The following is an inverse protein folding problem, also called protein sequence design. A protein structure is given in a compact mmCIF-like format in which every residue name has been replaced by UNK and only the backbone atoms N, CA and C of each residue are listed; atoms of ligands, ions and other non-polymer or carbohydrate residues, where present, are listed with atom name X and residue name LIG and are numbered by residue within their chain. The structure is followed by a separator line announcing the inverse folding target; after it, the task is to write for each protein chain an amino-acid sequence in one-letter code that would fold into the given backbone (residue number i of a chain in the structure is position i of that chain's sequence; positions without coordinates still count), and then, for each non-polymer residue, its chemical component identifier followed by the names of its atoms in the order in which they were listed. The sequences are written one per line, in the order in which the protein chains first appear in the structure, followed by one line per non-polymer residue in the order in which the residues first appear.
data_IF_306262120155
#
_entry.id   IF_306262120155
#
_cell.length_a   1.000
_cell.length_b   1.000
_cell.length_c   1.000
_cell.angle_alpha   90.00
_cell.angle_beta   90.00
_cell.angle_gamma   90.00
#
_symmetry.space_group_name_H-M   'P 1'
#
loop_
_entity.id
_entity.type
_entity.pdbx_description
1 polymer ?
#
# COMPACT_ATOMS: atom_id res chain seq x y z
N UNK A 1 -13.34 20.01 19.62
CA UNK A 1 -13.13 19.73 18.80
C UNK A 1 -12.08 18.31 17.71
N UNK A 2 -12.11 17.11 17.91
CA UNK A 2 -11.16 16.66 17.17
C UNK A 2 -10.34 17.19 16.45
N UNK A 3 -8.81 17.09 16.07
CA UNK A 3 -8.05 17.75 15.10
C UNK A 3 -7.89 17.15 13.95
N UNK A 4 -9.22 16.86 12.63
CA UNK A 4 -8.62 16.18 11.52
C UNK A 4 -7.40 16.74 10.70
N UNK A 5 -6.42 16.99 11.08
CA UNK A 5 -5.47 16.73 11.03
C UNK A 5 -4.53 16.81 11.40
N UNK A 6 -3.33 15.97 10.78
CA UNK A 6 -2.19 15.19 11.35
C UNK A 6 -1.04 15.95 9.79
N UNK A 7 0.35 16.03 10.92
CA UNK A 7 1.63 16.33 10.13
C UNK A 7 2.21 15.17 10.53
N UNK A 8 3.14 14.79 9.13
CA UNK A 8 4.45 13.76 9.31
C UNK A 8 5.71 14.29 8.31
N UNK A 9 6.78 14.67 8.52
CA UNK A 9 7.75 15.63 7.79
C UNK A 9 6.96 16.62 7.57
N UNK A 10 7.15 17.70 6.18
CA UNK A 10 6.72 18.16 5.27
C UNK A 10 5.05 17.67 4.99
N UNK A 11 4.36 16.97 5.27
CA UNK A 11 3.10 16.26 4.63
C UNK A 11 2.20 16.97 5.76
N UNK A 12 1.18 17.53 5.11
CA UNK A 12 -0.10 17.60 5.80
C UNK A 12 -1.01 16.94 5.15
N UNK A 13 -1.94 16.33 6.26
CA UNK A 13 -3.00 15.24 6.09
C UNK A 13 -4.54 15.31 6.61
N UNK A 14 -4.99 15.96 6.12
CA UNK A 14 -6.86 15.86 6.36
C UNK A 14 -7.93 15.14 5.74
N UNK A 15 -8.51 14.45 6.99
CA UNK A 15 -9.42 13.09 6.94
C UNK A 15 -11.12 13.98 7.07
N UNK A 16 -11.64 13.61 5.86
CA UNK A 16 -13.27 14.38 5.86
C UNK A 16 -13.91 13.41 5.74
N UNK A 17 -14.63 12.87 6.77
CA UNK A 17 -15.72 11.79 7.14
C UNK A 17 -16.69 12.25 5.87
N UNK A 18 -17.32 11.22 4.94
CA UNK A 18 -18.66 11.62 4.07
C UNK A 18 -19.47 10.66 4.61
N UNK A 19 -20.84 10.46 4.00
CA UNK A 19 -22.17 9.77 4.35
C UNK A 19 -22.30 9.64 2.78
N UNK A 20 -22.83 8.67 2.13
CA UNK A 20 -23.11 7.87 1.15
C UNK A 20 -24.26 6.40 1.60
N UNK A 21 -25.23 6.67 1.30
CA UNK A 21 -26.07 5.63 1.20
C UNK A 21 -26.45 5.21 2.39
N UNK A 22 -26.33 5.90 3.34
CA UNK A 22 -26.58 5.43 4.66
C UNK A 22 -25.23 5.14 6.19
N UNK A 23 -23.94 5.09 5.07
CA UNK A 23 -22.52 4.61 5.17
C UNK A 23 -21.63 5.61 5.07
N UNK A 24 -20.73 5.54 6.30
CA UNK A 24 -19.63 6.23 6.67
C UNK A 24 -18.32 5.97 5.26
N UNK A 25 -17.93 6.83 5.06
CA UNK A 25 -16.43 6.91 4.39
C UNK A 25 -15.71 7.74 4.31
N UNK A 26 -14.65 8.13 4.01
CA UNK A 26 -13.45 9.07 4.29
C UNK A 26 -12.91 9.48 2.99
N UNK A 27 -12.73 10.76 2.96
CA UNK A 27 -11.38 11.15 2.22
C UNK A 27 -10.58 11.78 2.49
N UNK A 28 -9.28 10.78 2.37
CA UNK A 28 -8.19 11.66 2.97
C UNK A 28 -7.07 12.42 2.25
N UNK A 29 -7.35 13.59 2.37
CA UNK A 29 -6.54 14.41 1.63
C UNK A 29 -4.98 15.03 2.01
N UNK A 30 -4.17 14.90 0.63
CA UNK A 30 -2.91 15.54 1.50
C UNK A 30 -2.91 16.67 0.71
N UNK A 31 -2.31 17.74 1.41
CA UNK A 31 -1.76 19.17 1.48
C UNK A 31 -0.64 19.40 -0.05
N UNK A 32 -1.26 19.61 -1.34
CA UNK A 32 -0.08 19.81 -2.12
C UNK A 32 0.90 21.01 -2.32
N UNK A 33 1.90 20.68 -1.86
CA UNK A 33 3.33 22.24 -2.18
C UNK A 33 3.36 22.06 -3.55
N UNK A 34 3.43 23.40 -3.95
CA UNK A 34 4.17 23.84 -4.95
C UNK A 34 3.19 24.52 -6.39
N UNK A 35 4.11 24.99 -7.67
CA UNK A 35 3.27 25.66 -8.24
C UNK A 35 1.82 25.31 -9.00
N UNK A 36 0.54 25.33 -8.71
CA UNK A 36 0.04 24.61 -9.84
C UNK A 36 -0.40 25.92 -10.56
N UNK A 37 -0.44 25.59 -11.97
CA UNK A 37 -0.89 26.91 -12.60
C UNK A 37 -2.09 26.14 -13.44
N UNK A 38 -2.57 26.91 -14.03
CA UNK A 38 -3.60 27.16 -14.90
C UNK A 38 -3.47 27.49 -16.38
N UNK A 39 -4.28 27.47 -17.40
CA UNK A 39 -4.40 27.90 -18.71
C UNK A 39 -5.62 29.40 -18.74
N UNK A 40 -5.50 30.14 -18.95
CA UNK A 40 -6.33 30.94 -19.47
C UNK A 40 -6.43 30.53 -20.78
N UNK A 41 -7.31 30.33 -21.43
CA UNK A 41 -7.64 29.55 -22.31
C UNK A 41 -8.45 31.31 -23.03
N UNK A 42 -9.14 32.14 -22.91
CA UNK A 42 -9.31 33.26 -23.25
C UNK A 42 -8.03 34.10 -23.80
N UNK A 43 -7.08 34.34 -22.84
CA UNK A 43 -5.69 35.24 -23.24
C UNK A 43 -4.43 34.20 -23.92
N UNK A 44 -4.55 33.11 -23.73
CA UNK A 44 -3.88 31.97 -24.34
C UNK A 44 -2.58 31.86 -23.10
N UNK A 45 -2.83 31.93 -22.04
CA UNK A 45 -1.51 32.19 -20.95
C UNK A 45 -1.71 31.35 -19.65
N UNK A 46 -0.39 30.85 -19.26
CA UNK A 46 -0.29 29.76 -18.45
C UNK A 46 0.10 30.76 -17.11
N UNK A 47 -0.55 30.76 -15.79
CA UNK A 47 -0.39 31.45 -14.95
C UNK A 47 -0.57 30.55 -13.75
N UNK A 48 0.51 30.92 -12.68
CA UNK A 48 0.06 30.54 -11.26
C UNK A 48 -1.46 30.03 -10.89
N UNK A 49 -1.93 28.91 -10.00
CA UNK A 49 -3.25 29.01 -10.10
C UNK A 49 -3.93 30.06 -8.43
N UNK A 50 -4.56 31.07 -8.46
CA UNK A 50 -4.80 31.92 -7.78
C UNK A 50 -5.93 31.24 -7.27
N UNK A 51 -5.91 31.30 -5.63
CA UNK A 51 -6.68 30.73 -4.55
C UNK A 51 -7.08 31.76 -4.04
N UNK A 52 -8.62 32.08 -3.78
CA UNK A 52 -9.06 32.61 -2.76
C UNK A 52 -9.31 32.53 -1.58
N UNK A 53 -8.84 33.28 -0.53
CA UNK A 53 -9.00 32.92 0.85
C UNK A 53 -8.20 32.19 1.60
N UNK A 54 -8.86 31.30 2.46
CA UNK A 54 -7.95 29.86 3.87
C UNK A 54 -8.66 28.88 2.57
N UNK A 55 -7.77 28.68 0.96
CA UNK A 55 -8.17 27.95 0.36
C UNK A 55 -6.74 27.03 -0.03
N UNK A 56 -6.48 25.54 -0.13
CA UNK A 56 -5.12 25.06 -0.05
C UNK A 56 -5.51 23.82 -1.54
N UNK A 57 -4.46 23.21 -2.50
CA UNK A 57 -5.01 22.48 -3.45
C UNK A 57 -4.90 21.23 -2.55
N UNK A 58 -5.16 19.85 -2.89
CA UNK A 58 -4.75 18.58 -2.04
C UNK A 58 -5.10 17.86 -3.04
N UNK A 59 -4.39 16.68 -2.84
CA UNK A 59 -4.48 14.91 -3.81
C UNK A 59 -5.29 14.45 -2.76
N UNK A 60 -6.16 13.88 -3.34
CA UNK A 60 -7.50 12.93 -2.04
C UNK A 60 -7.36 11.49 -2.17
N UNK A 61 -7.48 10.71 -1.79
CA UNK A 61 -7.66 9.39 -1.64
C UNK A 61 -8.78 9.18 -0.72
N UNK A 62 -9.76 8.17 -1.91
CA UNK A 62 -11.25 7.67 -1.24
C UNK A 62 -10.98 6.26 -0.46
N UNK A 63 -11.17 6.56 0.67
CA UNK A 63 -11.43 5.31 1.65
C UNK A 63 -12.60 4.55 1.94
N UNK A 64 -13.41 3.70 1.26
CA UNK A 64 -14.74 2.98 1.15
C UNK A 64 -14.40 2.03 2.32
N UNK A 65 -15.10 1.75 3.82
CA UNK A 65 -15.61 0.73 4.63
C UNK A 65 -16.60 0.08 4.04
N UNK A 66 -16.41 -1.47 3.75
CA UNK A 66 -16.84 -2.21 3.15
C UNK A 66 -17.57 -3.08 4.22
N UNK A 67 -19.02 -3.55 4.29
CA UNK A 67 -20.08 -4.09 4.96
C UNK A 67 -19.46 -5.09 5.90
N UNK A 68 -18.23 -5.89 5.43
CA UNK A 68 -18.09 -7.56 5.45
C UNK A 68 -16.86 -7.83 6.54
N UNK A 69 -16.18 -6.88 6.90
CA UNK A 69 -15.52 -7.21 7.79
C UNK A 69 -14.36 -5.86 7.94
N UNK A 70 -13.23 -5.92 8.52
CA UNK A 70 -12.02 -5.14 8.24
C UNK A 70 -11.53 -4.93 7.11
N UNK A 71 -12.01 -4.22 5.69
CA UNK A 71 -11.86 -4.30 4.63
C UNK A 71 -12.50 -3.04 4.70
N UNK A 72 -10.95 -2.36 3.85
CA UNK A 72 -11.30 -0.92 2.84
C UNK A 72 -11.20 -0.82 1.82
N UNK A 73 -12.45 -0.71 0.76
CA UNK A 73 -11.70 -0.14 -0.76
C UNK A 73 -10.74 1.26 -0.96
N UNK A 74 -9.75 1.11 -1.67
CA UNK A 74 -9.12 2.82 -1.67
C UNK A 74 -9.05 2.84 -3.38
N UNK A 75 -9.31 4.58 -3.67
CA UNK A 75 -9.05 4.76 -4.98
C UNK A 75 -7.71 6.05 -4.95
N UNK A 76 -7.16 6.78 -5.14
CA UNK A 76 -6.50 7.14 -4.85
C UNK A 76 -6.73 7.95 -6.55
N UNK A 77 -6.79 9.44 -6.20
CA UNK A 77 -6.94 10.27 -7.57
C UNK A 77 -5.44 11.22 -7.96
N UNK A 78 -4.94 10.59 -7.87
CA UNK A 78 -3.25 10.83 -8.40
C UNK A 78 -2.56 10.25 -7.75
N UNK A 79 -0.80 9.88 -7.97
CA UNK A 79 0.11 9.32 -8.01
C UNK A 79 0.47 10.28 -6.18
N UNK A 80 0.19 11.20 -6.46
CA UNK A 80 0.80 12.23 -5.08
C UNK A 80 -0.19 11.96 -3.79
N UNK A 81 -1.59 11.24 -4.26
CA UNK A 81 -2.27 11.12 -2.82
C UNK A 81 -1.39 10.32 -2.05
N UNK A 82 -2.94 10.80 -1.13
CA UNK A 82 -2.27 9.86 0.64
C UNK A 82 -2.38 8.16 0.01
N UNK A 83 -1.03 7.47 0.79
CA UNK A 83 -1.17 5.73 0.28
C UNK A 83 -2.20 5.28 1.81
N UNK A 84 -2.54 3.99 1.60
CA UNK A 84 -3.24 3.46 2.65
C UNK A 84 -1.90 3.42 4.31
N UNK A 85 -0.68 3.54 3.89
CA UNK A 85 0.33 3.59 4.82
C UNK A 85 0.28 5.39 5.65
N UNK A 86 -0.50 5.95 4.95
CA UNK A 86 -0.65 7.64 5.48
C UNK A 86 -1.80 7.64 5.72
N UNK A 87 -3.09 6.84 5.78
CA UNK A 87 -4.02 6.38 6.31
C UNK A 87 -3.77 6.08 7.97
N UNK A 88 -3.28 4.55 7.73
CA UNK A 88 -3.10 4.07 8.62
C UNK A 88 -2.35 5.34 10.18
N UNK A 89 -1.37 6.07 9.53
CA UNK A 89 -0.79 6.88 10.67
C UNK A 89 -1.77 8.26 10.86
N UNK A 90 -2.63 8.52 9.72
CA UNK A 90 -3.69 9.46 10.13
C UNK A 90 -4.56 8.81 11.43
N UNK A 91 -5.29 7.56 11.18
CA UNK A 91 -6.36 6.94 12.05
C UNK A 91 -5.39 6.84 13.48
N UNK A 92 -3.81 6.48 13.76
CA UNK A 92 -3.68 6.42 14.48
C UNK A 92 -3.41 7.73 15.70
N UNK A 93 -3.08 8.21 14.69
CA UNK A 93 -3.13 10.15 15.05
C UNK A 93 -4.58 10.72 15.93
N UNK A 94 -5.85 10.75 14.89
CA UNK A 94 -6.71 10.79 15.64
C UNK A 94 -7.38 10.03 16.52
N UNK A 95 -6.34 8.97 17.38
CA UNK A 95 -7.12 7.69 17.96
C UNK A 95 -8.27 7.48 18.03
N UNK A 96 -8.95 6.77 17.22
CA UNK A 96 -10.24 6.63 16.07
C UNK A 96 -10.22 5.17 17.27
N UNK A 97 -9.41 4.58 17.83
CA UNK A 97 -9.73 3.52 18.81
C UNK A 97 -8.53 3.12 19.55
N UNK A 98 -8.88 2.55 20.53
CA UNK A 98 -8.08 2.62 22.00
C UNK A 98 -6.66 1.30 21.61
N UNK A 99 -6.08 1.23 20.69
CA UNK A 99 -5.06 0.36 20.00
C UNK A 99 -4.50 1.37 18.59
N UNK A 100 -3.24 0.64 18.52
CA UNK A 100 -2.83 1.13 17.10
C UNK A 100 -3.51 0.18 16.38
N UNK A 101 -4.22 0.66 15.04
CA UNK A 101 -4.63 0.30 14.21
C UNK A 101 -3.14 0.19 12.76
N UNK A 102 -3.28 -1.23 12.11
CA UNK A 102 -2.74 -1.48 11.46
C UNK A 102 -3.46 -1.36 9.76
N UNK A 103 -3.04 -0.63 8.68
CA UNK A 103 -3.43 -0.91 7.53
C UNK A 103 -2.28 -2.34 6.35
N UNK A 104 -2.98 -2.82 6.38
CA UNK A 104 -2.35 -4.03 5.50
C UNK A 104 -2.87 -4.42 4.10
N UNK A 105 -2.08 -4.27 3.11
CA UNK A 105 -2.50 -5.42 1.89
C UNK A 105 -3.42 -6.12 1.56
N UNK A 106 -4.56 -6.80 1.16
CA UNK A 106 -4.70 -7.69 1.18
C UNK A 106 -3.68 -8.60 0.71
N UNK A 107 -2.75 -9.75 1.03
CA UNK A 107 -2.79 -10.72 0.32
C UNK A 107 -3.31 -11.98 0.77
N UNK A 108 -3.51 -12.45 -0.07
CA UNK A 108 -4.36 -13.93 -0.11
C UNK A 108 -4.25 -14.61 1.54
N UNK A 109 -5.07 -15.05 1.75
CA UNK A 109 -5.10 -15.75 3.52
C UNK A 109 -3.99 -16.42 3.35
N UNK A 110 -4.17 -17.83 2.24
CA UNK A 110 -3.08 -18.95 2.08
C UNK A 110 -1.51 -18.66 1.95
N UNK A 111 -1.32 -16.95 1.15
CA UNK A 111 0.17 -16.54 1.07
C UNK A 111 0.75 -16.29 2.82
N UNK A 112 -0.09 -15.28 3.82
CA UNK A 112 -0.11 -15.10 4.72
C UNK A 112 0.34 -15.92 5.83
N UNK A 113 -0.81 -17.28 5.72
CA UNK A 113 -0.59 -18.48 6.77
C UNK A 113 0.55 -19.14 6.42
N UNK A 114 0.75 -19.55 5.04
CA UNK A 114 2.06 -19.68 4.49
C UNK A 114 3.58 -18.93 4.85
N UNK A 115 3.23 -17.92 4.86
CA UNK A 115 4.96 -17.41 5.65
C UNK A 115 4.43 -17.20 6.91
N UNK A 116 3.01 -17.05 7.81
CA UNK A 116 3.44 -17.24 9.24
C UNK A 116 4.10 -18.65 9.83
N UNK A 117 3.40 -19.57 9.33
CA UNK A 117 3.92 -21.13 9.44
C UNK A 117 5.28 -21.49 8.64
N UNK A 118 6.17 -20.40 8.15
CA UNK A 118 7.29 -20.78 7.67
C UNK A 118 8.16 -21.05 8.46
N UNK A 119 8.72 -21.99 8.70
CA UNK A 119 10.63 -22.06 9.84
C UNK A 119 11.43 -21.29 9.45
N UNK A 120 11.34 -21.31 8.09
CA UNK A 120 12.25 -20.34 7.63
C UNK A 120 11.90 -19.70 6.64
N UNK A 121 12.62 -18.52 5.93
CA UNK A 121 13.04 -17.86 4.45
C UNK A 121 14.32 -17.87 3.88
N UNK A 122 14.72 -18.54 3.11
CA UNK A 122 16.10 -19.01 2.12
C UNK A 122 16.27 -18.07 1.08
N UNK A 123 15.24 -17.32 0.92
CA UNK A 123 15.61 -16.44 -0.49
C UNK A 123 13.98 -15.87 -0.25
N UNK A 124 13.99 -14.26 -0.73
CA UNK A 124 13.25 -13.13 -0.69
C UNK A 124 14.06 -12.54 -2.13
N UNK A 125 13.20 -11.72 -3.12
CA UNK A 125 13.18 -11.55 -4.16
C UNK A 125 12.28 -10.56 -4.29
N UNK A 126 12.57 -8.95 -4.92
CA UNK A 126 11.62 -7.90 -5.00
C UNK A 126 11.97 -7.40 -6.50
N UNK A 127 11.23 -6.97 -7.36
CA UNK A 127 11.71 -6.54 -8.41
C UNK A 127 10.51 -4.99 -8.37
N UNK A 128 11.45 -3.39 -7.93
CA UNK A 128 10.65 -2.51 -7.83
C UNK A 128 10.83 -1.74 -9.39
N UNK A 129 9.87 -0.53 -9.09
CA UNK A 129 10.31 0.83 -9.69
C UNK A 129 10.36 1.66 -8.98
N UNK A 130 11.65 2.42 -9.11
CA UNK A 130 12.22 3.33 -7.84
C UNK A 130 11.46 4.74 -8.33
N UNK A 131 10.58 5.22 -7.13
CA UNK A 131 9.61 6.31 -7.52
C UNK A 131 10.26 7.68 -5.96
N UNK A 132 10.15 8.77 -5.75
CA UNK A 132 10.67 9.93 -4.89
C UNK A 132 9.74 9.08 -3.60
N UNK A 133 8.79 8.89 -3.91
CA UNK A 133 7.43 8.06 -2.78
C UNK A 133 8.13 7.48 -2.04
N UNK A 134 9.05 6.35 -2.56
CA UNK A 134 8.68 4.98 -2.35
C UNK A 134 10.22 4.77 -0.74
N UNK A 135 11.07 5.87 -0.26
CA UNK A 135 12.03 5.49 0.28
C UNK A 135 11.99 7.31 0.96
N UNK A 136 11.85 7.20 2.61
CA UNK A 136 12.00 8.90 2.91
C UNK A 136 13.22 9.07 2.14
N UNK A 137 13.48 10.91 2.46
CA UNK A 137 13.86 11.43 2.10
C UNK A 137 15.36 11.38 2.79
N UNK A 138 15.40 10.77 4.08
CA UNK A 138 16.55 10.92 5.21
C UNK A 138 17.24 9.56 4.98
N UNK A 139 16.16 8.35 4.27
CA UNK A 139 16.69 6.84 4.28
C UNK A 139 17.98 6.53 3.35
N UNK A 140 19.19 6.80 4.15
CA UNK A 140 20.64 6.85 2.89
C UNK A 140 20.83 5.05 2.92
N UNK A 141 22.17 5.06 1.98
CA UNK A 141 22.02 3.85 1.80
C UNK A 141 21.54 3.16 0.30
N UNK A 142 20.53 1.96 0.42
CA UNK A 142 19.90 1.89 -0.39
C UNK A 142 18.21 2.82 -0.55
N UNK A 143 17.88 3.56 -0.39
CA UNK A 143 17.54 4.56 -0.51
C UNK A 143 17.49 5.99 -1.27
N UNK A 144 19.30 6.38 -1.34
CA UNK A 144 20.00 7.22 -1.82
C UNK A 144 20.37 6.55 -3.14
N UNK A 145 20.53 5.45 -3.37
CA UNK A 145 20.83 4.34 -4.55
C UNK A 145 19.24 4.50 -5.36
N UNK A 146 18.31 3.92 -4.66
CA UNK A 146 17.22 3.99 -5.22
C UNK A 146 17.03 5.14 -5.85
N UNK A 147 17.07 6.18 -5.39
CA UNK A 147 16.64 8.15 -5.81
C UNK A 147 17.53 8.61 -6.57
N UNK A 148 18.92 7.87 -6.93
CA UNK A 148 20.15 8.32 -7.77
C UNK A 148 19.47 7.20 -8.99
N UNK A 149 19.24 6.05 -8.74
CA UNK A 149 18.85 5.25 -9.83
C UNK A 149 17.57 5.72 -10.88
N UNK A 150 16.55 6.26 -10.15
CA UNK A 150 15.37 6.92 -10.60
C UNK A 150 15.92 8.15 -11.34
N UNK A 151 16.87 8.83 -11.08
CA UNK A 151 16.88 10.57 -11.37
C UNK A 151 17.35 9.94 -12.58
N UNK A 152 18.48 9.35 -12.92
CA UNK A 152 19.36 9.13 -13.68
C UNK A 152 18.79 8.05 -14.92
N UNK A 153 18.11 7.01 -14.14
CA UNK A 153 17.34 6.15 -15.49
C UNK A 153 15.76 5.92 -14.86
N UNK A 154 14.85 6.92 -15.06
CA UNK A 154 13.38 6.86 -14.52
C UNK A 154 12.89 5.43 -15.04
N UNK A 155 12.70 4.89 -16.17
CA UNK A 155 12.47 3.72 -16.29
C UNK A 155 13.28 1.91 -15.91
N UNK A 156 14.20 2.52 -15.04
CA UNK A 156 14.84 1.36 -14.28
C UNK A 156 14.09 0.35 -13.07
N UNK A 157 14.27 -0.72 -13.72
CA UNK A 157 13.80 -1.78 -12.90
C UNK A 157 15.19 -2.31 -11.82
N UNK A 158 14.53 -1.89 -10.58
CA UNK A 158 15.63 -2.25 -9.61
C UNK A 158 15.30 -3.67 -9.28
N UNK A 159 16.00 -4.90 -9.36
CA UNK A 159 15.86 -6.26 -8.24
C UNK A 159 16.95 -6.23 -6.83
N UNK A 160 15.96 -6.52 -6.14
CA UNK A 160 16.78 -6.62 -4.83
C UNK A 160 16.43 -8.29 -4.43
N UNK A 161 17.61 -8.84 -4.26
CA UNK A 161 17.75 -10.09 -3.68
C UNK A 161 18.28 -10.29 -2.70
N UNK A 162 17.35 -10.72 -1.42
CA UNK A 162 17.99 -11.59 -0.04
C UNK A 162 18.33 -12.91 -0.05
N UNK A 163 19.65 -13.52 0.31
CA UNK A 163 19.45 -14.78 0.35
C UNK A 163 20.72 -15.58 1.54
N UNK A 164 19.99 -16.18 2.30
CA UNK A 164 20.54 -17.22 3.55
C UNK A 164 21.01 -18.11 2.40
N UNK A 165 22.63 -18.03 2.61
CA UNK A 165 23.36 -18.86 1.74
C UNK A 165 23.44 -20.29 2.43
N UNK A 166 23.53 -21.48 1.93
CA UNK A 166 23.03 -23.21 2.34
C UNK A 166 24.81 -23.27 2.57
N UNK A 167 25.22 -22.66 3.68
CA UNK A 167 26.92 -23.90 3.78
C UNK A 167 26.53 -25.01 3.84
N UNK A 168 27.71 -25.81 3.09
CA UNK A 168 28.49 -26.72 3.29
C UNK A 168 28.79 -27.87 4.47
N UNK A 169 28.26 -28.50 5.63
CA UNK A 169 28.70 -28.74 6.95
C UNK A 169 27.60 -29.41 7.44
N UNK A 170 27.88 -29.99 8.88
CA UNK A 170 26.70 -31.10 9.21
C UNK A 170 25.86 -30.06 10.68
N UNK A 171 25.00 -29.82 10.20
CA UNK A 171 24.72 -28.85 12.02
C UNK A 171 23.57 -27.52 11.07
N UNK A 172 23.03 -27.64 11.49
CA UNK A 172 21.82 -26.38 11.81
C UNK A 172 22.54 -25.40 12.32
N UNK A 173 23.74 -24.44 11.77
CA UNK A 173 24.54 -23.60 12.25
C UNK A 173 23.54 -22.33 13.05
N UNK A 174 23.58 -22.06 14.25
CA UNK A 174 22.56 -20.87 14.94
C UNK A 174 22.86 -19.68 14.28
N UNK A 175 23.70 -19.04 13.61
CA UNK A 175 23.77 -18.10 12.81
C UNK A 175 23.15 -17.92 11.62
N UNK A 176 22.83 -19.57 10.92
CA UNK A 176 22.16 -19.51 9.75
C UNK A 176 20.73 -19.43 10.09
N UNK A 177 20.10 -20.17 11.74
CA UNK A 177 18.53 -20.11 11.77
C UNK A 177 18.47 -18.99 12.33
N UNK A 178 19.32 -17.56 12.97
CA UNK A 178 18.94 -16.40 13.22
C UNK A 178 18.84 -15.79 11.93
N UNK A 179 19.46 -15.60 11.16
CA UNK A 179 19.55 -15.31 9.63
C UNK A 179 17.99 -15.30 8.86
N UNK A 180 17.92 -16.86 8.71
CA UNK A 180 16.64 -17.44 8.10
C UNK A 180 15.36 -16.78 9.23
N UNK A 181 15.22 -16.27 10.23
CA UNK A 181 14.15 -15.74 11.05
C UNK A 181 14.06 -14.89 11.03
N UNK A 182 15.36 -13.65 10.60
CA UNK A 182 15.38 -12.34 10.79
C UNK A 182 14.89 -11.89 9.28
N UNK A 183 15.24 -13.08 8.37
CA UNK A 183 14.45 -12.24 6.56
C UNK A 183 12.98 -12.46 6.80
N UNK A 184 12.74 -13.74 7.88
CA UNK A 184 11.19 -14.03 7.84
C UNK A 184 10.48 -12.28 8.04
N UNK A 185 11.13 -12.05 9.38
CA UNK A 185 10.58 -11.01 9.75
C UNK A 185 11.01 -9.87 9.09
N UNK A 186 12.00 -9.56 8.37
CA UNK A 186 11.83 -8.44 7.17
C UNK A 186 11.12 -8.61 6.14
N UNK A 187 10.92 -9.83 5.79
CA UNK A 187 9.68 -10.43 4.96
C UNK A 187 8.22 -9.55 5.33
N UNK A 188 7.87 -9.90 6.33
CA UNK A 188 6.80 -9.55 7.30
C UNK A 188 6.44 -8.19 7.38
N UNK A 189 7.59 -7.72 7.52
CA UNK A 189 7.62 -6.15 7.60
C UNK A 189 7.70 -5.17 6.28
N UNK A 190 8.09 -6.13 5.33
CA UNK A 190 8.32 -5.58 3.73
C UNK A 190 6.40 -5.31 3.38
N UNK A 191 6.24 -6.70 3.54
CA UNK A 191 4.99 -6.48 3.16
C UNK A 191 3.18 -5.87 3.90
N UNK A 192 3.82 -5.79 5.21
CA UNK A 192 3.30 -4.64 5.90
C UNK A 192 2.98 -3.03 5.54
N UNK A 193 4.32 -2.85 4.74
CA UNK A 193 4.29 -1.59 4.79
C UNK A 193 4.69 -1.10 3.38
N UNK A 194 5.07 -2.56 2.05
CA UNK A 194 5.44 -2.05 1.15
C UNK A 194 3.98 -3.21 -0.18
N UNK A 195 3.44 -3.93 0.58
CA UNK A 195 2.42 -4.61 -0.09
C UNK A 195 1.57 -4.00 -0.92
N UNK A 196 1.41 -2.72 -0.60
CA UNK A 196 0.17 -2.02 -1.52
C UNK A 196 0.32 -1.55 -2.79
N UNK A 197 2.04 -1.72 -2.95
CA UNK A 197 2.60 -1.12 -3.73
C UNK A 197 3.03 -2.22 -5.15
N UNK A 198 2.38 -3.42 -4.21
CA UNK A 198 3.20 -5.03 -4.78
C UNK A 198 1.55 -5.14 -5.71
N UNK A 199 2.10 -5.34 -6.78
CA UNK A 199 0.38 -6.29 -8.06
C UNK A 199 1.39 -5.64 -9.65
N UNK A 200 0.69 -6.39 -10.36
CA UNK A 200 0.64 -6.19 -11.74
C UNK A 200 1.09 -5.20 -12.08
N UNK A 201 -0.04 -3.68 -11.52
CA UNK A 201 0.21 -2.31 -12.04
C UNK A 201 0.80 -1.71 -11.17
N UNK A 202 1.52 -2.38 -9.78
CA UNK A 202 2.14 -1.54 -9.10
C UNK A 202 3.89 -1.29 -9.20
N UNK A 203 3.96 -0.55 -8.08
CA UNK A 203 5.68 -0.42 -8.52
C UNK A 203 6.52 -1.40 -7.61
N UNK A 204 5.79 -2.43 -7.34
CA UNK A 204 6.76 -3.59 -6.66
C UNK A 204 5.83 -4.89 -8.30
N UNK A 205 6.66 -5.20 -8.98
CA UNK A 205 5.69 -6.18 -10.04
C UNK A 205 6.38 -7.48 -9.57
N UNK A 206 7.09 -7.73 -9.19
CA UNK A 206 7.81 -8.87 -8.59
C UNK A 206 7.79 -9.18 -6.70
N UNK A 207 7.50 -10.18 -6.15
CA UNK A 207 7.27 -10.26 -4.68
C UNK A 207 7.82 -11.78 -4.13
N UNK A 208 8.96 -12.44 -4.34
CA UNK A 208 8.65 -13.91 -4.37
C UNK A 208 9.64 -14.39 -3.02
N UNK A 209 9.19 -15.33 -2.36
CA UNK A 209 9.61 -16.02 -0.88
C UNK A 209 9.43 -17.17 -1.17
N UNK A 210 10.96 -17.78 -1.01
CA UNK A 210 11.44 -19.09 -0.84
C UNK A 210 11.20 -19.44 0.70
N UNK A 211 10.55 -20.20 1.38
CA UNK A 211 10.06 -20.60 2.07
C UNK A 211 10.05 -21.81 2.87
N UNK A 212 10.53 -22.72 4.11
CA UNK A 212 10.65 -23.67 4.57
C UNK A 212 9.27 -24.31 5.08
N UNK A 213 8.72 -25.49 5.30
CA UNK A 213 7.76 -25.27 5.72
C UNK A 213 7.99 -26.78 7.05
N UNK A 214 7.43 -27.12 7.95
CA UNK A 214 6.91 -28.18 8.34
C UNK A 214 6.17 -28.97 8.11
N UNK A 215 6.24 -30.45 7.46
CA UNK A 215 4.89 -31.03 7.35
C UNK A 215 4.43 -31.74 8.31
N UNK A 216 3.66 -32.45 8.66
CA UNK A 216 2.69 -33.11 9.21
C UNK A 216 3.65 -34.43 9.72
N UNK A 217 4.35 -34.75 9.23
CA UNK A 217 5.38 -35.78 9.69
C UNK A 217 6.82 -35.35 10.18
N UNK A 218 6.62 -34.37 10.47
CA UNK A 218 8.16 -33.39 10.90
C UNK A 218 8.85 -33.32 9.13
N UNK A 219 8.79 -33.73 8.21
CA UNK A 219 9.36 -33.58 7.30
C UNK A 219 9.90 -32.07 7.07
N UNK A 220 10.59 -31.35 6.20
CA UNK A 220 10.64 -29.87 5.79
C UNK A 220 10.85 -29.87 4.50
N UNK A 221 9.61 -29.55 4.32
CA UNK A 221 9.16 -28.86 2.31
C UNK A 221 9.63 -27.49 2.05
N UNK A 222 10.55 -27.29 0.94
CA UNK A 222 10.29 -26.16 0.04
C UNK A 222 9.30 -25.80 -0.62
N UNK A 223 8.80 -24.39 -0.56
CA UNK A 223 7.78 -23.94 -1.25
C UNK A 223 7.89 -22.46 -1.78
N UNK A 224 7.22 -21.94 -2.34
CA UNK A 224 7.35 -20.70 -2.88
C UNK A 224 6.21 -19.81 -2.48
N UNK A 225 6.40 -18.74 -1.99
CA UNK A 225 4.86 -17.58 -2.28
C UNK A 225 5.64 -16.31 -3.13
N UNK A 226 4.12 -16.39 -3.72
CA UNK A 226 4.40 -15.25 -4.95
C UNK A 226 3.57 -14.10 -4.45
N UNK A 227 4.12 -13.20 -3.39
CA UNK A 227 3.10 -12.15 -3.26
C UNK A 227 2.31 -11.38 -4.15
N UNK A 228 2.64 -11.19 -5.42
CA UNK A 228 2.32 -10.54 -6.68
C UNK A 228 0.91 -11.46 -7.10
N UNK A 229 1.15 -12.94 -7.51
CA UNK A 229 -0.04 -13.76 -7.90
C UNK A 229 -1.03 -14.06 -6.72
N UNK A 230 -0.76 -14.34 -5.11
CA UNK A 230 -1.42 -14.23 -4.46
C UNK A 230 -1.94 -13.04 -3.62
N UNK A 231 -2.01 -12.39 -4.53
CA UNK A 231 -2.42 -10.78 -3.92
C UNK A 231 -4.14 -10.79 -4.42
N UNK A 232 -4.91 -10.40 -3.01
CA UNK A 232 -6.07 -10.54 -3.41
C UNK A 232 -6.73 -8.52 -3.69
N UNK A 233 -5.81 -8.43 -3.19
CA UNK A 233 -6.02 -6.43 -4.08
C UNK A 233 -5.78 -6.11 -5.16
N UNK A 234 -6.89 -6.27 -5.34
CA UNK A 234 -7.07 -6.55 -6.98
C UNK A 234 -7.49 -5.00 -7.31
N UNK A 235 -5.98 -4.55 -8.30
CA UNK A 235 -6.11 -3.39 -9.00
C UNK A 235 -7.04 -3.43 -9.96
N UNK A 236 -8.63 -3.20 -9.72
CA UNK A 236 -9.29 -3.17 -10.75
C UNK A 236 -9.97 -1.69 -11.84
N UNK A 237 -9.63 -1.96 -12.52
CA UNK A 237 -9.82 -0.49 -13.43
C UNK A 237 -11.17 -0.31 -13.00
N UNK A 238 -11.28 1.24 -12.39
CA UNK A 238 -12.78 1.68 -12.69
C UNK A 238 -13.24 2.62 -13.17
N UNK A 239 -14.20 2.77 -13.68
CA UNK A 239 -15.07 3.28 -15.12
C UNK A 239 -15.19 4.75 -14.47
N UNK A 240 -14.58 5.55 -14.00
CA UNK A 240 -15.33 6.65 -13.55
C UNK A 240 -16.29 8.12 -14.31
N UNK A 241 -17.80 7.42 -14.81
CA UNK A 241 -18.27 8.45 -15.82
C UNK A 241 -18.68 9.38 -15.17
N UNK A 242 -17.54 10.48 -15.56
CA UNK A 242 -17.37 11.87 -15.04
C UNK A 242 -18.34 12.38 -16.14
N UNK A 243 -19.34 12.93 -15.94
CA UNK A 243 -20.30 14.09 -16.89
C UNK A 243 -20.35 15.31 -15.92
N UNK A 244 -19.98 16.15 -17.12
CA UNK A 244 -19.18 17.85 -16.77
C UNK A 244 -20.67 18.04 -15.92
N UNK A 245 -20.70 18.93 -14.67
CA UNK A 245 -21.44 19.52 -13.93
C UNK A 245 -21.93 18.66 -12.59
N UNK A 246 -21.67 17.42 -12.29
CA UNK A 246 -22.16 16.48 -11.41
C UNK A 246 -21.43 16.49 -10.20
N UNK A 247 -21.75 16.09 -9.29
CA UNK A 247 -21.38 15.98 -7.82
C UNK A 247 -19.66 15.39 -7.41
N UNK A 248 -19.13 15.93 -6.27
CA UNK A 248 -17.66 15.75 -6.23
C UNK A 248 -17.36 14.30 -6.12
N UNK A 249 -16.16 14.10 -7.04
CA UNK A 249 -15.98 12.49 -7.50
C UNK A 249 -16.00 11.69 -6.73
N UNK A 250 -15.66 12.11 -5.04
CA UNK A 250 -15.93 11.10 -3.94
C UNK A 250 -17.12 10.14 -4.09
N UNK A 251 -18.29 10.89 -5.16
CA UNK A 251 -19.43 9.66 -4.87
C UNK A 251 -19.49 8.45 -5.99
N UNK A 252 -18.66 9.01 -7.27
CA UNK A 252 -18.72 8.04 -8.33
C UNK A 252 -17.44 7.25 -7.70
N UNK A 253 -16.23 7.59 -7.15
CA UNK A 253 -15.54 6.92 -6.51
C UNK A 253 -15.90 5.93 -5.32
N UNK A 254 -17.01 5.71 -4.57
CA UNK A 254 -17.50 5.33 -3.81
C UNK A 254 -18.05 3.83 -4.54
N UNK A 255 -19.11 4.48 -5.09
CA UNK A 255 -20.16 3.83 -6.37
C UNK A 255 -19.11 2.42 -6.63
N UNK A 256 -18.10 2.85 -7.74
CA UNK A 256 -17.08 1.99 -7.96
C UNK A 256 -16.26 0.57 -7.23
N UNK A 257 -15.66 1.85 -5.84
CA UNK A 257 -15.56 0.08 -4.99
C UNK A 257 -16.18 -0.71 -4.47
N UNK A 258 -17.72 0.10 -4.41
CA UNK A 258 -18.94 -1.05 -3.93
C UNK A 258 -18.69 -2.21 -5.10
N UNK A 259 -19.38 -1.35 -6.38
CA UNK A 259 -19.70 -2.20 -7.78
C UNK A 259 -18.58 -3.39 -7.55
N UNK A 260 -17.02 -3.17 -7.42
CA UNK A 260 -16.36 -3.95 -7.28
C UNK A 260 -16.07 -5.01 -6.08
N UNK A 261 -16.43 -4.51 -5.28
CA UNK A 261 -16.54 -5.36 -3.48
C UNK A 261 -17.55 -6.26 -3.37
N UNK A 262 -18.54 -5.71 -4.06
CA UNK A 262 -19.74 -6.62 -4.18
C UNK A 262 -19.76 -7.79 -5.66
N UNK A 263 -19.07 -7.61 -6.51
CA UNK A 263 -18.21 -8.88 -7.44
C UNK A 263 -17.50 -9.60 -6.79
N UNK A 264 -16.77 -9.31 -6.04
CA UNK A 264 -15.19 -9.99 -5.04
C UNK A 264 -15.77 -10.74 -3.36
N UNK A 265 -17.07 -10.16 -3.51
CA UNK A 265 -17.69 -10.59 -2.33
C UNK A 265 -17.11 -11.83 -1.22
N UNK A 266 -17.13 -12.83 -1.66
CA UNK A 266 -17.01 -14.13 -1.47
C UNK A 266 -15.28 -13.97 -0.68
N UNK A 267 -14.65 -13.77 -1.91
CA UNK A 267 -13.13 -13.39 -1.84
C UNK A 267 -12.79 -13.00 -0.58
N UNK A 268 -13.17 -11.46 -0.63
CA UNK A 268 -12.77 -10.25 0.46
C UNK A 268 -13.72 -10.72 1.53
N UNK A 269 -14.88 -11.57 2.12
CA UNK A 269 -15.04 -12.33 2.98
C UNK A 269 -13.97 -13.11 3.65
N UNK A 270 -13.64 -14.16 2.98
CA UNK A 270 -12.65 -15.01 3.25
C UNK A 270 -11.67 -14.53 3.74
N UNK A 271 -11.13 -13.82 3.43
CA UNK A 271 -9.80 -12.69 3.62
C UNK A 271 -9.73 -12.40 5.11
N UNK A 272 -10.99 -11.80 5.41
CA UNK A 272 -11.15 -11.20 6.81
C UNK A 272 -11.75 -12.32 7.60
N UNK A 273 -12.02 -14.00 7.55
CA UNK A 273 -12.52 -14.09 8.20
C UNK A 273 -11.41 -14.90 9.44
N UNK A 274 -11.71 -15.02 10.49
CA UNK A 274 -10.91 -15.37 12.00
C UNK A 274 -10.81 -16.89 11.77
N UNK A 275 -9.40 -17.10 11.76
CA UNK A 275 -8.95 -18.70 11.86
C UNK A 275 -9.61 -19.12 13.51
N UNK A 276 -10.31 -20.13 13.37
CA UNK A 276 -10.51 -20.91 14.55
C UNK A 276 -9.24 -21.33 15.29
#
# INVERSE_FOLDING_TARGET
MLQRRYRHGDDVYVGDPISLQGRQHLVLARLRDGDIQQIDWEHNHISDLQLDGNRSVVDTTIVCFLPFGNVIGVIQGSASAPRPTALQRWLNAMNVVDRDLAVMPLVGKKAWEKLSNAEAVNLFEMRLRPGKLMFPSDADGLGDFSRQAHRRNPDALITLTMKIPKRRGFGRDTSRSRGERRLREDVQHFISDFGSLVGPDGAVDRAIAHVTLSASDGSLVEDQINFVSDHITAQKPVFLRRSEGQAPWYEAAVHAVLDVASAHEAELRDAVRPVP
#
